data_IF_843532791809
#
_entry.id   IF_843532791809
#
_cell.length_a   1.000
_cell.length_b   1.000
_cell.length_c   1.000
_cell.angle_alpha   90.00
_cell.angle_beta   90.00
_cell.angle_gamma   90.00
#
_symmetry.space_group_name_H-M   'P 1'
#
loop_
_entity.id
_entity.type
_entity.pdbx_description
1 polymer ?
#
# COMPACT_ATOMS: atom_id res chain seq x y z
N UNK A 1 -23.49 31.15 -22.36
CA UNK A 1 -22.76 30.46 -23.17
C UNK A 1 -21.32 31.19 -22.94
N UNK A 2 -20.47 30.11 -21.63
CA UNK A 2 -19.01 30.45 -21.43
C UNK A 2 -18.26 30.01 -22.71
N UNK A 3 -17.40 31.44 -22.98
CA UNK A 3 -16.36 31.35 -23.68
C UNK A 3 -14.97 30.35 -23.15
N UNK A 4 -14.74 29.23 -24.03
CA UNK A 4 -13.61 28.39 -24.12
C UNK A 4 -12.30 29.35 -24.71
N UNK A 5 -11.93 29.74 -24.06
CA UNK A 5 -10.64 30.16 -25.12
C UNK A 5 -9.38 29.16 -24.78
N UNK A 6 -8.98 28.91 -25.98
CA UNK A 6 -7.42 27.71 -25.53
C UNK A 6 -6.31 29.05 -25.87
N UNK A 7 -5.77 28.24 -24.84
CA UNK A 7 -4.13 28.79 -24.51
C UNK A 7 -3.36 28.06 -25.24
N UNK A 8 -2.33 28.20 -26.25
CA UNK A 8 -1.67 27.37 -26.55
C UNK A 8 -0.03 28.18 -25.61
N UNK A 9 -0.03 27.14 -24.68
CA UNK A 9 1.70 27.39 -24.48
C UNK A 9 2.11 25.42 -25.22
N UNK A 10 3.54 25.75 -25.38
CA UNK A 10 4.04 24.81 -25.89
C UNK A 10 4.11 23.54 -25.17
N UNK A 11 3.67 22.22 -25.61
CA UNK A 11 3.82 20.90 -24.90
C UNK A 11 3.02 20.38 -24.35
N UNK A 12 1.96 21.46 -23.61
CA UNK A 12 0.47 20.75 -23.08
C UNK A 12 -0.85 21.36 -23.53
N UNK A 13 -1.42 20.17 -24.04
CA UNK A 13 -2.95 20.64 -24.12
C UNK A 13 -3.76 20.74 -23.09
N UNK A 14 -3.83 21.97 -22.09
CA UNK A 14 -4.63 21.79 -20.53
C UNK A 14 -5.72 22.70 -21.06
N UNK A 15 -6.51 22.69 -21.15
CA UNK A 15 -7.98 23.44 -20.88
C UNK A 15 -7.63 24.15 -19.42
N UNK A 16 -7.27 25.70 -19.50
CA UNK A 16 -6.89 26.56 -17.96
C UNK A 16 -8.83 26.93 -17.81
N UNK A 17 -9.18 26.57 -17.04
CA UNK A 17 -10.72 27.06 -16.46
C UNK A 17 -10.33 28.65 -15.99
N UNK A 18 -11.11 29.56 -16.83
CA UNK A 18 -11.16 30.84 -16.09
C UNK A 18 -10.88 31.63 -14.23
N UNK A 19 -10.90 30.23 -13.96
CA UNK A 19 -11.65 30.18 -12.36
C UNK A 19 -9.91 30.27 -11.47
N UNK A 20 -8.77 29.89 -12.31
CA UNK A 20 -7.10 29.55 -11.83
C UNK A 20 -6.86 31.16 -11.81
N UNK A 21 -7.17 32.06 -12.41
CA UNK A 21 -6.44 33.18 -12.52
C UNK A 21 -6.48 34.15 -11.27
N UNK A 22 -6.49 34.09 -9.88
CA UNK A 22 -6.23 34.96 -8.96
C UNK A 22 -5.04 34.73 -8.27
N UNK A 23 -4.60 35.96 -8.38
CA UNK A 23 -3.26 36.23 -7.93
C UNK A 23 -2.12 35.82 -6.96
N UNK A 24 -1.07 35.12 -7.48
CA UNK A 24 0.52 35.19 -6.34
C UNK A 24 -0.13 35.64 -5.46
N UNK A 25 0.82 35.20 -4.24
CA UNK A 25 0.98 35.18 -3.17
C UNK A 25 1.22 34.27 -2.72
N UNK A 26 2.86 34.44 -3.27
CA UNK A 26 3.76 33.14 -2.12
C UNK A 26 4.14 32.62 -0.59
N UNK A 27 3.72 31.81 -0.22
CA UNK A 27 4.37 31.05 1.13
C UNK A 27 4.49 29.52 0.83
N UNK A 28 5.50 28.81 0.56
CA UNK A 28 5.57 27.85 0.81
C UNK A 28 6.35 27.38 2.33
N UNK A 29 5.06 26.57 2.16
CA UNK A 29 5.41 26.50 4.13
C UNK A 29 4.20 24.98 4.65
N UNK A 30 5.05 23.67 4.53
CA UNK A 30 4.89 22.64 4.72
C UNK A 30 4.46 22.16 6.39
N UNK A 31 3.57 22.01 6.78
CA UNK A 31 3.01 21.73 7.93
C UNK A 31 3.03 20.12 8.13
N UNK A 32 3.54 19.49 8.31
CA UNK A 32 3.60 17.57 9.04
C UNK A 32 2.46 17.96 9.98
N UNK A 33 1.34 17.67 9.98
CA UNK A 33 0.26 17.44 10.78
C UNK A 33 -1.31 17.18 10.00
N UNK A 34 -2.17 16.50 10.77
CA UNK A 34 -3.16 15.87 10.00
C UNK A 34 -4.42 16.37 10.17
N UNK A 35 -4.44 17.40 9.41
CA UNK A 35 -5.24 18.44 9.47
C UNK A 35 -5.56 19.43 8.21
N UNK A 36 -6.32 19.50 7.84
CA UNK A 36 -6.20 20.23 6.39
C UNK A 36 -6.09 21.85 6.43
N UNK A 37 -5.18 22.47 6.10
CA UNK A 37 -4.53 23.84 6.03
C UNK A 37 -6.33 24.66 6.10
N UNK A 38 -6.13 25.78 7.13
CA UNK A 38 -7.72 26.90 6.47
C UNK A 38 -7.31 27.22 5.27
N UNK A 39 -6.41 27.54 4.33
CA UNK A 39 -6.28 28.09 2.70
C UNK A 39 -5.24 27.11 2.07
N UNK A 40 -4.97 27.08 0.79
CA UNK A 40 -4.58 26.21 0.07
C UNK A 40 -4.74 26.40 -1.25
N UNK A 41 -4.21 25.16 -1.60
CA UNK A 41 -4.31 24.40 -3.01
C UNK A 41 -4.71 23.21 -3.19
N UNK A 42 -6.22 22.77 -3.55
CA UNK A 42 -6.62 21.59 -3.31
C UNK A 42 -6.70 20.89 -4.94
N UNK A 43 -6.23 19.83 -5.67
CA UNK A 43 -6.12 18.77 -6.58
C UNK A 43 -7.02 18.17 -6.51
N UNK A 44 -8.60 17.94 -7.07
CA UNK A 44 -9.59 17.20 -7.29
C UNK A 44 -9.32 15.74 -8.12
N UNK A 45 -9.77 14.19 -7.45
CA UNK A 45 -9.45 12.96 -7.79
C UNK A 45 -10.58 12.61 -8.41
N UNK A 46 -11.73 13.10 -8.31
CA UNK A 46 -12.52 12.71 -8.86
C UNK A 46 -13.85 14.10 -9.46
N UNK A 47 -15.06 13.91 -10.19
CA UNK A 47 -15.66 14.92 -10.30
C UNK A 47 -16.46 15.52 -9.10
N UNK A 48 -16.12 17.15 -9.18
CA UNK A 48 -16.22 17.22 -7.44
C UNK A 48 -17.67 18.69 -7.97
N UNK A 49 -18.51 18.91 -7.66
CA UNK A 49 -19.96 19.86 -7.84
C UNK A 49 -19.11 21.34 -7.40
N UNK A 50 -19.36 22.67 -8.01
CA UNK A 50 -19.18 23.69 -7.29
C UNK A 50 -20.51 24.21 -7.02
N UNK A 51 -20.64 24.74 -5.69
CA UNK A 51 -21.80 25.39 -5.18
C UNK A 51 -22.10 26.79 -4.55
N UNK A 52 -23.22 27.29 -4.97
CA UNK A 52 -23.39 28.57 -4.30
C UNK A 52 -23.44 28.80 -2.86
N UNK A 53 -23.21 27.98 -2.30
CA UNK A 53 -23.71 27.50 -0.47
C UNK A 53 -23.00 26.43 -0.41
N UNK A 54 -22.08 26.22 1.00
CA UNK A 54 -22.00 25.32 1.86
C UNK A 54 -22.60 23.97 1.90
N UNK A 55 -23.32 23.39 1.19
CA UNK A 55 -24.97 22.48 1.58
C UNK A 55 -24.81 21.91 -0.29
N UNK A 56 -25.14 20.07 0.60
CA UNK A 56 -25.42 19.28 -0.57
C UNK A 56 -26.34 19.33 -1.18
N UNK A 57 -27.62 20.08 -0.77
CA UNK A 57 -28.77 20.60 -1.36
C UNK A 57 -28.55 21.86 -2.45
N UNK A 58 -27.39 22.60 -2.19
CA UNK A 58 -27.37 24.03 -2.37
C UNK A 58 -26.83 23.38 -3.93
N UNK A 59 -27.44 24.85 -4.89
CA UNK A 59 -27.54 24.99 -6.40
C UNK A 59 -26.12 24.34 -6.88
N UNK A 60 -25.77 23.72 -7.72
CA UNK A 60 -24.82 23.18 -8.34
C UNK A 60 -24.49 24.42 -9.46
N UNK A 61 -22.98 24.95 -9.53
CA UNK A 61 -22.78 26.06 -10.56
C UNK A 61 -22.21 25.60 -11.87
N UNK A 62 -20.98 24.40 -11.36
CA UNK A 62 -20.21 24.34 -12.45
C UNK A 62 -20.01 22.29 -11.41
N UNK A 63 -18.92 22.39 -12.08
CA UNK A 63 -17.66 21.00 -11.85
C UNK A 63 -16.48 21.22 -12.05
N UNK A 64 -15.99 20.82 -11.11
CA UNK A 64 -14.21 20.39 -10.86
C UNK A 64 -14.19 18.73 -11.63
N UNK A 65 -13.22 18.73 -12.19
CA UNK A 65 -12.92 16.87 -12.80
C UNK A 65 -11.21 16.49 -12.23
N UNK A 66 -10.98 15.54 -12.34
CA UNK A 66 -9.75 14.98 -11.42
C UNK A 66 -8.73 15.55 -12.47
N UNK A 67 -7.76 15.98 -11.88
CA UNK A 67 -6.47 16.96 -12.28
C UNK A 67 -6.34 18.06 -12.21
N UNK A 68 -7.96 18.88 -11.72
CA UNK A 68 -8.26 20.29 -11.82
C UNK A 68 -7.84 20.62 -10.29
N UNK A 69 -8.06 21.74 -10.20
CA UNK A 69 -6.95 22.68 -9.26
C UNK A 69 -8.05 23.98 -8.61
N UNK A 70 -8.34 24.18 -7.17
CA UNK A 70 -8.67 24.98 -6.56
C UNK A 70 -7.94 25.65 -5.62
N UNK A 71 -7.97 27.13 -5.42
CA UNK A 71 -7.04 27.68 -4.82
C UNK A 71 -7.90 28.19 -3.19
N UNK A 72 -8.08 27.79 -2.42
CA UNK A 72 -9.28 27.84 -1.68
C UNK A 72 -8.60 29.11 -0.52
N UNK A 73 -9.71 30.06 -0.11
CA UNK A 73 -8.49 31.14 1.07
C UNK A 73 -9.44 30.72 2.33
N UNK A 74 -10.19 29.40 2.21
CA UNK A 74 -11.19 29.08 3.78
C UNK A 74 -11.60 28.30 3.58
N UNK A 75 -11.99 27.39 4.80
CA UNK A 75 -12.80 25.88 5.71
C UNK A 75 -14.02 26.04 6.20
N UNK A 76 -14.93 25.77 5.35
CA UNK A 76 -16.38 26.25 5.93
C UNK A 76 -16.83 24.96 6.61
N UNK A 77 -17.27 24.54 8.09
CA UNK A 77 -17.41 23.10 8.30
C UNK A 77 -18.97 23.29 8.34
N UNK A 78 -20.28 23.10 7.87
CA UNK A 78 -21.69 22.85 7.86
C UNK A 78 -22.12 21.71 7.43
N UNK A 79 -22.99 20.77 8.17
CA UNK A 79 -23.33 19.78 7.64
C UNK A 79 -23.06 18.37 8.49
N UNK A 80 -21.89 18.64 8.63
CA UNK A 80 -21.08 17.38 8.66
C UNK A 80 -19.74 17.13 8.10
N UNK A 81 -19.97 17.81 6.99
CA UNK A 81 -18.75 18.11 5.85
C UNK A 81 -17.95 19.25 6.13
N UNK A 82 -16.79 19.58 5.67
CA UNK A 82 -16.10 20.60 5.48
C UNK A 82 -16.10 21.12 3.72
N UNK A 83 -16.00 22.13 3.44
CA UNK A 83 -16.35 22.83 2.18
C UNK A 83 -15.20 23.71 2.23
N UNK A 84 -14.25 23.69 0.88
CA UNK A 84 -13.26 24.58 0.53
C UNK A 84 -14.00 25.78 0.17
N UNK A 85 -14.10 27.32 0.17
CA UNK A 85 -14.39 28.06 -0.15
C UNK A 85 -13.24 29.05 -0.86
N UNK A 86 -13.85 30.13 -1.90
CA UNK A 86 -13.15 30.54 -2.72
C UNK A 86 -13.87 31.62 -3.47
N UNK A 87 -12.93 32.93 -3.54
CA UNK A 87 -13.71 33.92 -4.34
C UNK A 87 -13.83 33.64 -5.73
N UNK A 88 -14.69 33.58 -6.44
CA UNK A 88 -14.34 33.14 -7.96
C UNK A 88 -13.97 34.44 -8.60
N UNK A 89 -13.95 34.14 -10.57
CA UNK A 89 -13.20 35.55 -10.90
C UNK A 89 -14.44 36.89 -10.97
N UNK A 90 -15.73 36.49 -10.76
CA UNK A 90 -16.82 37.29 -10.76
C UNK A 90 -16.94 38.05 -9.38
N UNK A 91 -15.81 37.44 -8.30
CA UNK A 91 -16.13 37.85 -6.74
C UNK A 91 -17.34 37.31 -6.08
N UNK A 92 -17.88 36.49 -7.02
CA UNK A 92 -18.40 35.20 -6.17
C UNK A 92 -17.99 34.37 -5.31
N UNK A 93 -18.45 34.30 -3.77
CA UNK A 93 -18.09 33.12 -2.81
C UNK A 93 -18.63 31.83 -3.35
N UNK A 94 -17.58 30.85 -3.65
CA UNK A 94 -17.89 29.23 -4.28
C UNK A 94 -17.52 28.42 -3.11
N UNK A 95 -17.80 27.10 -3.10
CA UNK A 95 -18.05 26.07 -2.17
C UNK A 95 -17.92 24.95 -2.98
N UNK A 96 -16.87 24.07 -2.61
CA UNK A 96 -16.75 22.52 -3.20
C UNK A 96 -16.54 22.22 -1.44
N UNK A 97 -17.25 20.54 -1.79
CA UNK A 97 -17.24 19.89 -0.91
C UNK A 97 -15.63 18.92 -0.72
N UNK A 98 -15.13 19.84 0.44
CA UNK A 98 -13.76 18.60 0.79
C UNK A 98 -14.24 16.97 1.01
N UNK A 99 -13.70 16.22 -0.30
CA UNK A 99 -14.03 15.17 0.55
C UNK A 99 -12.21 14.82 1.13
N UNK A 100 -12.21 14.44 2.09
CA UNK A 100 -10.75 13.82 2.37
C UNK A 100 -10.50 12.63 1.58
N UNK A 101 -9.29 13.23 0.39
CA UNK A 101 -8.96 11.52 0.19
C UNK A 101 -7.94 11.17 1.24
N UNK A 102 -8.12 10.04 1.53
CA UNK A 102 -7.67 9.33 2.44
C UNK A 102 -6.36 9.34 1.83
N UNK A 103 -5.04 10.17 2.28
CA UNK A 103 -3.72 10.01 2.10
C UNK A 103 -4.27 8.58 1.56
N UNK A 104 -3.42 7.98 0.11
CA UNK A 104 -3.26 6.38 -0.11
C UNK A 104 -2.08 6.31 1.01
N UNK A 105 -2.87 5.82 1.68
CA UNK A 105 -1.09 5.18 2.73
C UNK A 105 -0.28 3.92 2.45
N UNK A 106 0.37 4.05 1.17
CA UNK A 106 1.36 2.83 1.22
C UNK A 106 2.16 2.47 2.02
N UNK A 107 2.33 1.43 1.98
CA UNK A 107 3.60 1.05 2.73
C UNK A 107 2.78 0.13 3.89
N UNK A 108 4.13 0.06 4.72
CA UNK A 108 4.05 -0.50 5.89
C UNK A 108 3.14 0.10 7.06
N UNK A 109 2.27 -0.46 7.54
CA UNK A 109 1.82 -0.30 8.74
C UNK A 109 1.38 -0.74 9.60
N UNK A 110 1.88 -0.48 11.11
CA UNK A 110 1.20 -1.55 12.17
C UNK A 110 0.38 -0.46 13.27
N UNK A 111 -0.74 -1.47 13.15
CA UNK A 111 -1.96 -1.08 13.80
C UNK A 111 -2.19 -2.13 14.91
N UNK A 112 -2.43 -1.86 16.45
CA UNK A 112 -2.53 -2.78 17.18
C UNK A 112 -1.54 -4.34 17.68
N UNK A 113 -0.21 -3.62 17.24
CA UNK A 113 0.72 -5.19 17.39
C UNK A 113 0.34 -5.76 15.85
N UNK A 114 -0.30 -5.60 15.02
CA UNK A 114 -0.31 -6.14 13.24
C UNK A 114 0.24 -5.25 12.86
N UNK A 115 1.14 -6.05 12.05
CA UNK A 115 1.72 -5.48 10.59
C UNK A 115 0.64 -5.78 9.45
N UNK A 116 0.46 -4.70 8.26
CA UNK A 116 -0.20 -4.57 7.34
C UNK A 116 0.70 -3.96 6.25
N UNK A 117 0.61 -4.20 5.02
CA UNK A 117 0.83 -3.72 3.91
C UNK A 117 -0.31 -2.82 2.84
N UNK A 118 -0.30 -1.85 2.23
CA UNK A 118 -0.72 -1.22 1.34
C UNK A 118 0.15 -0.87 0.38
N UNK A 119 -1.06 -0.95 -0.97
CA UNK A 119 -0.61 -0.39 -1.95
C UNK A 119 -1.88 -0.35 -2.94
N UNK A 120 -1.59 1.23 -3.39
CA UNK A 120 -2.57 2.38 -4.16
C UNK A 120 -3.95 2.29 -3.00
N UNK A 121 -3.73 2.45 -1.51
CA UNK A 121 -4.75 2.48 -0.68
C UNK A 121 -5.42 0.86 -0.38
N UNK A 122 -5.01 -0.18 -1.42
CA UNK A 122 -5.43 -1.58 -0.56
C UNK A 122 -5.00 -2.25 0.20
N UNK A 123 -4.96 -3.00 1.19
CA UNK A 123 -4.57 -4.28 1.75
C UNK A 123 -3.98 -5.06 0.91
N UNK A 124 -2.69 -5.61 1.02
CA UNK A 124 -2.24 -6.61 0.70
C UNK A 124 -2.62 -7.52 0.91
N UNK A 125 -2.93 -8.84 0.14
CA UNK A 125 -3.55 -9.87 0.44
C UNK A 125 -2.53 -11.31 -0.24
N UNK A 126 -2.43 -12.35 0.11
CA UNK A 126 -1.41 -12.99 -0.40
C UNK A 126 0.00 -13.46 -0.47
N UNK A 127 1.00 -13.87 -1.68
CA UNK A 127 2.20 -13.53 -1.64
C UNK A 127 2.65 -11.95 -1.93
N UNK A 128 3.71 -11.66 -1.73
CA UNK A 128 3.99 -9.95 -2.29
C UNK A 128 5.23 -10.16 -1.96
N UNK A 129 6.23 -9.14 -3.02
CA UNK A 129 7.50 -9.14 -3.14
C UNK A 129 7.64 -7.99 -2.70
N UNK A 130 8.40 -7.35 -1.63
CA UNK A 130 8.62 -5.84 -1.15
C UNK A 130 10.13 -6.14 -1.02
N UNK A 131 10.75 -4.42 -1.40
CA UNK A 131 11.82 -4.81 -1.30
C UNK A 131 12.75 -5.28 -1.90
N UNK A 132 12.59 -6.58 -2.34
CA UNK A 132 13.39 -8.04 -3.02
C UNK A 132 12.85 -9.27 -1.99
N UNK A 133 12.32 -8.83 -0.82
CA UNK A 133 11.78 -10.10 -0.26
C UNK A 133 10.22 -10.72 -0.58
N UNK A 134 10.35 -11.82 -0.12
CA UNK A 134 8.60 -12.19 -0.21
C UNK A 134 8.17 -12.16 1.08
N UNK A 135 6.77 -11.80 1.45
CA UNK A 135 5.71 -11.83 2.66
C UNK A 135 4.51 -12.65 2.10
N UNK A 136 4.38 -12.84 3.47
CA UNK A 136 2.46 -13.42 2.65
C UNK A 136 1.61 -12.62 3.74
N UNK A 137 0.48 -12.22 2.90
CA UNK A 137 -0.28 -11.83 4.22
C UNK A 137 -1.69 -12.23 3.99
N UNK A 138 -2.56 -12.95 5.14
CA UNK A 138 -3.95 -13.71 5.17
C UNK A 138 -5.04 -12.50 4.29
N UNK A 139 -6.21 -12.54 3.96
CA UNK A 139 -6.80 -12.43 3.56
C UNK A 139 -7.95 -11.20 3.68
N UNK A 140 -7.51 -10.67 5.28
CA UNK A 140 -7.87 -9.51 5.88
C UNK A 140 -7.10 -8.45 5.88
N UNK A 141 -5.48 -9.29 5.33
CA UNK A 141 -3.99 -7.94 5.00
C UNK A 141 -2.94 -8.35 6.40
N UNK A 142 -3.26 -9.07 7.47
CA UNK A 142 -2.15 -9.32 8.05
C UNK A 142 -1.28 -9.94 7.77
N UNK A 143 -0.53 -9.55 8.13
CA UNK A 143 1.14 -10.33 7.76
C UNK A 143 1.12 -11.39 8.60
N UNK A 144 1.75 -12.69 7.82
CA UNK A 144 1.71 -13.94 8.24
C UNK A 144 3.15 -13.71 9.23
N UNK A 145 3.15 -14.96 9.88
CA UNK A 145 4.38 -15.16 10.49
C UNK A 145 4.54 -16.85 10.82
N UNK A 146 5.55 -17.45 11.17
CA UNK A 146 5.76 -18.75 11.30
C UNK A 146 5.18 -19.65 10.13
N UNK A 147 4.63 -20.98 10.47
CA UNK A 147 4.26 -21.84 9.35
C UNK A 147 3.08 -21.33 8.66
N UNK A 148 3.08 -21.00 6.69
CA UNK A 148 2.10 -21.03 6.55
C UNK A 148 2.43 -21.95 4.89
N UNK A 149 0.73 -22.60 5.31
CA UNK A 149 0.74 -23.55 3.89
C UNK A 149 -0.14 -22.98 2.80
N UNK A 150 0.16 -22.81 1.34
CA UNK A 150 -0.31 -22.29 0.17
C UNK A 150 -0.11 -23.85 -0.77
N UNK A 151 -1.30 -23.65 -1.30
CA UNK A 151 -1.77 -25.05 -2.17
C UNK A 151 -1.15 -26.10 -1.44
N UNK A 152 -0.21 -26.84 -2.06
CA UNK A 152 0.15 -27.89 -1.46
C UNK A 152 1.42 -27.87 -0.99
N UNK A 153 2.28 -26.77 -0.73
CA UNK A 153 3.60 -26.52 -0.03
C UNK A 153 3.22 -25.77 0.88
N UNK A 154 4.55 -25.96 2.29
CA UNK A 154 4.24 -25.36 2.91
C UNK A 154 5.80 -24.36 3.28
N UNK A 155 5.61 -23.06 4.02
CA UNK A 155 6.48 -22.03 3.68
C UNK A 155 6.44 -21.22 5.15
N UNK A 156 7.99 -20.93 5.25
CA UNK A 156 8.22 -20.05 6.50
C UNK A 156 8.22 -18.46 6.45
N UNK A 157 7.46 -18.38 7.32
CA UNK A 157 7.57 -16.46 7.54
C UNK A 157 8.63 -16.39 9.05
N UNK A 158 9.51 -15.91 8.75
CA UNK A 158 10.01 -15.33 9.92
C UNK A 158 9.55 -13.88 10.79
N UNK A 159 9.91 -13.84 11.70
CA UNK A 159 9.40 -13.06 13.18
C UNK A 159 9.34 -11.95 12.11
N UNK A 160 10.21 -11.43 11.36
CA UNK A 160 10.54 -9.66 10.45
C UNK A 160 9.11 -9.99 9.56
N UNK A 161 8.75 -11.32 9.23
CA UNK A 161 7.26 -11.36 7.72
C UNK A 161 8.22 -11.84 6.53
N UNK A 162 9.28 -11.52 6.56
CA UNK A 162 10.29 -12.24 5.40
C UNK A 162 10.02 -13.91 5.26
N UNK A 163 10.12 -14.20 4.08
CA UNK A 163 10.60 -15.83 3.45
C UNK A 163 11.43 -16.40 3.92
N UNK A 164 11.65 -17.31 4.68
CA UNK A 164 12.78 -17.73 4.87
C UNK A 164 13.40 -19.27 3.69
N UNK A 165 13.99 -19.33 3.54
CA UNK A 165 14.88 -19.74 2.32
C UNK A 165 16.16 -20.68 3.55
N UNK A 166 16.60 -21.89 2.84
CA UNK A 166 18.01 -22.90 2.96
C UNK A 166 17.42 -23.26 4.07
N UNK A 167 17.96 -23.33 5.16
CA UNK A 167 17.75 -24.10 6.77
C UNK A 167 17.09 -23.69 7.45
N UNK A 168 16.15 -23.95 8.06
CA UNK A 168 15.32 -23.44 9.46
C UNK A 168 15.60 -24.79 10.47
N UNK A 169 15.89 -24.07 11.60
CA UNK A 169 15.77 -24.92 12.98
C UNK A 169 14.47 -23.92 13.61
N UNK A 170 13.83 -24.94 13.79
CA UNK A 170 11.93 -24.73 13.92
C UNK A 170 11.90 -25.61 15.62
N UNK A 171 11.75 -25.27 16.69
CA UNK A 171 11.52 -26.00 17.83
C UNK A 171 12.26 -27.32 18.29
N UNK A 172 13.55 -26.60 17.63
CA UNK A 172 14.55 -28.46 17.60
C UNK A 172 14.77 -29.01 16.80
N UNK A 173 14.09 -28.73 16.07
CA UNK A 173 13.74 -29.49 14.51
C UNK A 173 14.15 -29.17 13.45
N UNK A 174 15.17 -29.58 12.32
CA UNK A 174 15.50 -28.95 11.39
C UNK A 174 14.76 -29.12 9.93
N UNK A 175 14.24 -28.14 9.02
CA UNK A 175 14.37 -28.12 7.61
C UNK A 175 14.76 -27.52 7.05
N UNK A 176 14.49 -27.93 5.65
CA UNK A 176 15.05 -27.23 4.69
C UNK A 176 14.08 -26.37 3.58
N UNK A 177 13.92 -25.25 3.56
CA UNK A 177 13.33 -24.29 2.48
C UNK A 177 14.31 -24.36 0.86
N UNK A 178 13.44 -24.66 -0.29
CA UNK A 178 13.84 -24.04 -1.24
C UNK A 178 13.86 -22.92 -1.93
N UNK A 179 14.83 -22.19 -2.76
CA UNK A 179 15.25 -20.85 -2.95
C UNK A 179 13.46 -20.39 -3.54
N UNK A 180 12.87 -21.11 -3.95
CA UNK A 180 10.99 -20.82 -4.15
C UNK A 180 10.29 -20.23 -2.88
N UNK A 181 11.28 -20.93 -1.51
CA UNK A 181 10.71 -20.84 -0.15
C UNK A 181 9.68 -21.99 0.33
N UNK A 182 9.62 -23.20 -0.53
CA UNK A 182 9.29 -24.63 -0.85
C UNK A 182 9.83 -25.38 0.09
N UNK A 183 8.86 -25.83 1.08
CA UNK A 183 9.80 -26.62 2.03
C UNK A 183 9.67 -27.96 1.70
N UNK A 184 11.20 -28.53 1.85
CA UNK A 184 11.14 -30.02 1.17
C UNK A 184 10.54 -31.46 1.89
N UNK A 185 10.24 -32.14 1.28
CA UNK A 185 9.27 -33.24 2.33
C UNK A 185 9.90 -34.62 1.88
N UNK A 186 9.92 -35.50 2.42
CA UNK A 186 10.30 -37.09 1.84
C UNK A 186 11.17 -37.35 0.51
N UNK A 187 12.31 -36.67 0.96
CA UNK A 187 13.37 -36.67 -0.25
C UNK A 187 14.57 -36.39 0.01
N UNK A 188 15.43 -37.15 -0.40
CA UNK A 188 16.57 -36.86 -0.13
C UNK A 188 17.69 -35.64 -0.96
N UNK A 189 18.15 -34.54 -0.90
CA UNK A 189 18.78 -33.79 -1.14
C UNK A 189 20.27 -33.67 -0.86
N UNK A 190 20.78 -32.39 -1.92
CA UNK A 190 22.32 -31.97 -1.52
C UNK A 190 22.44 -30.31 -1.54
N UNK A 191 23.33 -30.41 -0.15
CA UNK A 191 23.46 -29.03 0.44
C UNK A 191 25.02 -29.10 0.52
N UNK A 192 25.97 -27.78 -0.21
CA UNK A 192 27.80 -28.11 0.41
C UNK A 192 27.88 -29.53 0.18
N UNK A 193 27.81 -29.73 -1.10
CA UNK A 193 28.47 -31.07 -1.06
C UNK A 193 27.86 -32.32 -0.51
N UNK A 194 27.73 -32.17 0.31
CA UNK A 194 26.97 -33.58 1.43
C UNK A 194 25.06 -34.17 1.40
N UNK A 195 24.67 -35.20 1.74
CA UNK A 195 23.60 -35.81 0.79
C UNK A 195 22.48 -35.61 2.29
N UNK A 196 21.48 -35.04 2.98
CA UNK A 196 20.53 -35.13 3.96
C UNK A 196 19.24 -35.53 3.27
N UNK A 197 18.18 -36.40 4.20
CA UNK A 197 17.04 -36.40 3.85
C UNK A 197 16.00 -35.95 4.87
N UNK A 198 15.05 -35.18 4.51
CA UNK A 198 13.24 -34.92 5.32
C UNK A 198 12.61 -35.74 4.90
N UNK A 199 12.07 -36.40 6.26
CA UNK A 199 10.87 -37.31 5.83
C UNK A 199 9.72 -36.01 5.61
N UNK A 200 8.52 -37.05 5.19
CA UNK A 200 7.36 -36.68 4.94
C UNK A 200 6.51 -35.22 5.92
N UNK A 201 7.27 -35.09 7.28
CA UNK A 201 7.00 -33.80 7.83
C UNK A 201 7.70 -32.54 7.54
N UNK A 202 8.64 -32.60 6.91
CA UNK A 202 9.66 -32.20 6.44
C UNK A 202 11.21 -31.76 7.45
N UNK A 203 10.72 -33.21 8.72
CA UNK A 203 11.96 -33.04 9.40
C UNK A 203 12.90 -33.81 8.88
N UNK A 204 14.21 -32.97 8.99
CA UNK A 204 15.54 -33.68 9.21
C UNK A 204 15.89 -34.85 9.59
N UNK A 205 16.32 -35.96 9.35
CA UNK A 205 16.65 -37.22 9.59
C UNK A 205 18.22 -36.96 9.94
N UNK A 206 18.53 -37.37 11.20
CA UNK A 206 19.51 -37.33 12.16
C UNK A 206 19.68 -38.67 12.91
N UNK A 207 20.42 -38.95 13.12
CA UNK A 207 20.71 -40.52 14.10
C UNK A 207 20.39 -41.73 13.23
N UNK A 208 20.24 -41.73 12.31
CA UNK A 208 19.19 -43.12 11.82
C UNK A 208 19.63 -43.18 10.65
N UNK A 209 18.63 -44.81 9.71
CA UNK A 209 19.07 -44.84 8.63
C UNK A 209 17.66 -44.68 7.72
N UNK A 210 18.34 -44.18 6.21
CA UNK A 210 16.77 -44.50 5.72
C UNK A 210 17.52 -44.86 4.09
N UNK A 211 16.69 -45.73 3.53
CA UNK A 211 17.11 -46.36 2.33
C UNK A 211 18.38 -47.28 2.28
N UNK A 212 18.68 -47.37 3.55
CA UNK A 212 19.94 -48.17 3.34
C UNK A 212 21.31 -47.30 4.33
N UNK A 213 21.13 -45.87 4.03
CA UNK A 213 21.96 -45.35 3.75
C UNK A 213 22.12 -44.47 5.40
N UNK A 214 23.23 -44.51 6.34
CA UNK A 214 23.30 -43.76 7.41
C UNK A 214 23.60 -42.33 7.71
N UNK A 215 22.72 -41.77 8.64
CA UNK A 215 23.30 -40.72 8.68
C UNK A 215 23.55 -39.84 10.10
N UNK A 216 24.37 -38.85 10.23
CA UNK A 216 25.16 -38.53 11.74
C UNK A 216 24.22 -37.86 12.48
N UNK A 217 24.84 -37.41 13.50
CA UNK A 217 23.60 -35.77 14.39
C UNK A 217 23.52 -34.88 13.93
N UNK A 218 24.20 -34.40 12.48
CA UNK A 218 23.57 -33.06 11.79
C UNK A 218 22.91 -33.49 10.76
N UNK A 219 22.67 -34.83 10.49
CA UNK A 219 21.66 -35.47 8.71
C UNK A 219 22.20 -35.67 7.84
N UNK A 220 24.21 -35.50 8.42
CA UNK A 220 24.26 -35.89 6.56
C UNK A 220 24.68 -37.13 5.95
N UNK A 221 24.44 -37.68 5.27
CA UNK A 221 24.83 -38.97 5.24
C UNK A 221 26.32 -39.24 5.01
N UNK A 222 26.38 -40.77 5.87
CA UNK A 222 27.98 -41.16 6.18
C UNK A 222 28.35 -42.58 5.48
#
# INVERSE_FOLDING_TARGET
>A
KYNRRKVKASSMTGFIHFKDLVGNGGRTGNPIGSGLASSGTHTFTQKSAIRNQPSSTAQVIDYYYPGENVSYDQIVEKDGYKWLSYLSYSGMRRYVQYMETESVENGWKKQNGIWNYRENGKLATGWKKINGSWYHFKDNGTMSTGWVKDSSHWYYLKASGEMQTGWLKENGTWYYLESSGAMKSSQWFQVGGKYYYVNASGALAVNTTVDGYRVDSNGARI
#
